data_IF_895210157757
#
_entry.id   IF_895210157757
#
_cell.length_a   1.000
_cell.length_b   1.000
_cell.length_c   1.000
_cell.angle_alpha   90.00
_cell.angle_beta   90.00
_cell.angle_gamma   90.00
#
_symmetry.space_group_name_H-M   'P 1'
#
loop_
_entity.id
_entity.type
_entity.pdbx_description
1 polymer ?
#
# COMPACT_ATOMS: atom_id res chain seq x y z
N UNK A 1 -11.03 -7.77 40.11
CA UNK A 1 -11.86 -7.68 38.66
C UNK A 1 -11.30 -7.05 37.50
N UNK A 2 -10.20 -5.94 37.51
CA UNK A 2 -9.45 -5.36 37.07
C UNK A 2 -8.54 -5.54 35.76
N UNK A 3 -8.24 -6.16 35.78
CA UNK A 3 -7.15 -6.67 35.02
C UNK A 3 -7.10 -7.32 33.05
N UNK A 4 -8.84 -7.34 32.85
CA UNK A 4 -9.15 -7.64 31.90
C UNK A 4 -9.47 -6.58 31.13
N UNK A 5 -9.87 -5.48 31.36
CA UNK A 5 -10.37 -3.99 31.09
C UNK A 5 -9.27 -3.27 31.09
N UNK A 6 -8.18 -3.34 31.49
CA UNK A 6 -7.05 -2.61 31.04
C UNK A 6 -6.49 -3.07 30.51
N UNK A 7 -6.02 -4.66 30.04
CA UNK A 7 -5.69 -5.28 28.48
C UNK A 7 -6.51 -4.57 27.44
N UNK A 8 -7.76 -4.79 26.82
CA UNK A 8 -8.50 -4.24 26.42
C UNK A 8 -8.48 -2.38 25.91
N UNK A 9 -8.54 -1.78 26.99
CA UNK A 9 -8.42 -0.53 26.85
C UNK A 9 -6.86 -0.32 25.90
N UNK A 10 -5.77 -1.03 26.35
CA UNK A 10 -4.17 -0.61 26.22
C UNK A 10 -3.99 -1.13 24.74
N UNK A 11 -4.76 -2.75 24.13
CA UNK A 11 -5.37 -2.83 22.77
C UNK A 11 -5.70 -1.70 22.08
N UNK A 12 -7.27 -1.50 22.42
CA UNK A 12 -7.54 -0.81 21.36
C UNK A 12 -6.55 1.20 21.27
N UNK A 13 -5.92 1.06 22.10
CA UNK A 13 -5.27 2.49 22.14
C UNK A 13 -4.30 2.04 21.33
N UNK A 14 -3.78 1.47 21.49
CA UNK A 14 -2.57 0.88 20.01
C UNK A 14 -3.08 0.79 18.85
N UNK A 15 -4.22 -0.08 18.60
CA UNK A 15 -4.82 0.05 17.29
C UNK A 15 -4.98 1.51 16.64
N UNK A 16 -5.32 2.56 17.47
CA UNK A 16 -6.33 3.85 17.56
C UNK A 16 -4.57 4.68 16.79
N UNK A 17 -3.91 4.35 17.36
CA UNK A 17 -2.29 5.32 17.41
C UNK A 17 -2.17 4.59 15.99
N UNK A 18 -2.05 3.45 15.89
CA UNK A 18 -0.80 2.47 14.23
C UNK A 18 -2.41 3.20 13.13
N UNK A 19 -3.80 2.99 13.32
CA UNK A 19 -4.74 3.30 12.41
C UNK A 19 -4.50 5.31 12.20
N UNK A 20 -4.51 6.10 12.87
CA UNK A 20 -3.79 7.46 13.00
C UNK A 20 -2.60 7.31 12.42
N UNK A 21 -1.65 7.16 12.77
CA UNK A 21 -0.62 6.90 11.82
C UNK A 21 -0.63 6.77 10.05
N UNK A 22 -1.61 5.66 9.57
CA UNK A 22 -1.67 5.06 8.32
C UNK A 22 -2.19 6.74 7.70
N UNK A 23 -3.06 6.84 8.60
CA UNK A 23 -4.20 8.05 8.15
C UNK A 23 -3.00 8.98 7.51
N UNK A 24 -1.95 9.87 8.48
CA UNK A 24 -1.53 10.79 8.33
C UNK A 24 -0.99 10.31 6.90
N UNK A 25 0.18 9.22 6.93
CA UNK A 25 1.03 9.11 5.84
C UNK A 25 -0.02 8.78 4.65
N UNK A 26 -1.07 8.48 4.48
CA UNK A 26 -1.90 8.16 3.37
C UNK A 26 -2.19 9.50 3.04
N UNK A 27 -2.76 10.88 3.99
CA UNK A 27 -3.06 11.88 3.24
C UNK A 27 -1.79 13.20 2.81
N UNK A 28 -0.34 12.32 3.50
CA UNK A 28 1.23 13.47 3.00
C UNK A 28 1.07 12.69 1.75
N UNK A 29 0.92 10.98 1.78
CA UNK A 29 2.12 10.49 0.39
C UNK A 29 0.65 10.12 -0.40
N UNK A 30 -0.36 9.84 -0.58
CA UNK A 30 -1.40 9.27 -1.46
C UNK A 30 -1.33 10.33 -2.65
N UNK A 31 -1.12 11.64 -2.64
CA UNK A 31 -1.27 12.63 -4.07
C UNK A 31 -0.20 12.24 -5.23
N UNK A 32 0.64 11.71 -4.13
CA UNK A 32 2.10 11.68 -5.10
C UNK A 32 2.18 10.20 -5.61
N UNK A 33 1.50 9.14 -4.67
CA UNK A 33 1.90 8.00 -4.88
C UNK A 33 0.50 7.62 -6.18
N UNK A 34 -0.56 7.90 -6.21
CA UNK A 34 -1.38 7.39 -6.79
C UNK A 34 -1.34 8.50 -8.61
N UNK A 35 -0.10 9.76 -8.41
CA UNK A 35 0.07 10.43 -10.09
C UNK A 35 1.04 9.39 -10.11
N UNK A 36 2.00 8.43 -9.45
CA UNK A 36 3.45 7.70 -9.82
C UNK A 36 2.52 6.25 -10.23
N UNK A 37 1.82 5.69 -9.46
CA UNK A 37 0.91 4.74 -10.21
C UNK A 37 0.34 4.68 -11.26
N UNK A 38 -0.60 6.00 -11.63
CA UNK A 38 -0.65 6.04 -12.79
C UNK A 38 0.26 5.93 -13.96
N UNK A 39 1.24 6.46 -13.36
CA UNK A 39 1.97 6.57 -14.61
C UNK A 39 2.70 5.49 -14.65
N UNK A 40 2.65 4.67 -14.22
CA UNK A 40 3.80 3.64 -13.94
C UNK A 40 2.78 2.34 -14.90
N UNK A 41 1.56 2.50 -14.77
CA UNK A 41 0.62 2.22 -15.87
C UNK A 41 0.24 2.40 -17.02
N UNK A 42 0.34 3.48 -17.35
CA UNK A 42 0.56 3.88 -18.65
C UNK A 42 1.82 3.59 -19.28
N UNK A 43 2.99 3.59 -18.62
CA UNK A 43 3.85 3.08 -19.33
C UNK A 43 4.35 1.61 -19.28
N UNK A 44 3.32 0.88 -18.89
CA UNK A 44 3.43 -0.54 -19.44
C UNK A 44 1.71 -0.57 -20.30
N UNK A 45 1.53 0.29 -20.48
CA UNK A 45 0.26 -0.02 -21.78
C UNK A 45 -1.08 0.36 -21.23
N UNK A 46 -1.38 0.04 -20.00
CA UNK A 46 -2.67 0.05 -19.48
C UNK A 46 -3.16 1.21 -18.76
N UNK A 47 -4.72 1.54 -18.98
CA UNK A 47 -5.48 2.53 -18.16
C UNK A 47 -5.73 2.23 -16.93
N UNK A 48 -5.74 1.00 -15.97
CA UNK A 48 -5.89 0.59 -15.30
C UNK A 48 -5.32 -0.58 -14.51
N UNK A 49 -5.47 -1.16 -12.78
CA UNK A 49 -5.03 -1.91 -12.59
C UNK A 49 -5.80 -2.93 -12.91
N UNK A 50 -7.16 -2.85 -13.59
CA UNK A 50 -8.00 -3.88 -13.41
C UNK A 50 -8.14 -5.02 -14.85
N UNK A 51 -7.41 -3.80 -16.08
CA UNK A 51 -7.14 -3.89 -17.27
C UNK A 51 -5.59 -5.32 -17.50
N UNK A 52 -4.60 -4.16 -16.46
CA UNK A 52 -3.55 -5.14 -16.39
C UNK A 52 -3.55 -6.16 -15.57
N UNK A 53 -4.65 -6.75 -14.35
CA UNK A 53 -4.83 -7.79 -13.97
C UNK A 53 -5.44 -8.73 -15.15
N UNK A 54 -6.47 -8.08 -16.07
CA UNK A 54 -6.61 -9.21 -17.04
C UNK A 54 -5.84 -9.71 -17.99
N UNK A 55 -5.06 -8.80 -18.61
CA UNK A 55 -3.84 -9.08 -18.91
C UNK A 55 -2.73 -10.02 -18.65
N UNK A 56 -2.21 -10.07 -17.41
CA UNK A 56 -1.55 -10.85 -16.42
C UNK A 56 -2.20 -12.36 -16.43
N UNK A 57 -4.10 -12.03 -16.38
CA UNK A 57 -4.35 -13.45 -16.46
C UNK A 57 -4.15 -14.09 -17.41
N UNK A 58 -4.20 -13.39 -18.57
CA UNK A 58 -4.40 -13.47 -20.09
C UNK A 58 -2.76 -14.24 -20.42
N UNK A 59 -1.42 -14.05 -19.58
CA UNK A 59 -0.68 -14.76 -19.99
C UNK A 59 0.58 -13.39 -20.43
N UNK A 60 0.35 -12.00 -19.51
CA UNK A 60 0.96 -10.87 -20.13
C UNK A 60 2.75 -11.36 -19.74
N UNK A 61 3.68 -11.41 -20.61
CA UNK A 61 5.10 -11.32 -19.86
C UNK A 61 5.58 -9.97 -20.44
N UNK A 62 5.87 -9.19 -19.67
CA UNK A 62 6.57 -7.60 -19.70
C UNK A 62 7.67 -7.55 -19.25
N UNK A 63 8.69 -6.98 -19.28
CA UNK A 63 9.91 -7.57 -19.00
C UNK A 63 10.21 -6.16 -17.51
N UNK A 64 9.25 -4.96 -17.65
CA UNK A 64 8.98 -4.56 -16.36
C UNK A 64 7.78 -4.67 -15.36
N UNK A 65 7.25 -5.55 -15.39
CA UNK A 65 6.14 -5.99 -15.02
C UNK A 65 6.17 -6.01 -13.52
N UNK A 66 7.48 -7.03 -13.50
CA UNK A 66 7.96 -7.40 -11.73
C UNK A 66 8.22 -5.81 -11.09
N UNK A 67 8.76 -4.84 -11.56
CA UNK A 67 9.50 -3.28 -11.54
C UNK A 67 8.49 -3.13 -11.12
N UNK A 68 7.37 -2.75 -11.92
CA UNK A 68 6.59 -1.87 -11.68
C UNK A 68 5.29 -2.19 -10.48
N UNK A 69 5.40 -3.40 -10.02
CA UNK A 69 4.39 -4.30 -9.15
C UNK A 69 4.94 -4.19 -7.91
N UNK A 70 6.51 -4.32 -7.64
CA UNK A 70 7.43 -3.85 -6.42
C UNK A 70 7.58 -2.62 -5.78
N UNK A 71 6.85 -1.49 -6.98
CA UNK A 71 7.21 -0.15 -5.97
C UNK A 71 6.10 0.20 -6.23
N UNK A 72 5.07 -0.44 -6.54
CA UNK A 72 3.20 -0.38 -6.20
C UNK A 72 3.63 -1.06 -4.90
N UNK A 73 4.21 -1.95 -4.66
CA UNK A 73 3.79 -2.59 -3.20
C UNK A 73 4.62 -1.29 -2.40
N UNK A 74 5.86 -1.34 -2.67
CA UNK A 74 6.99 -0.66 -2.20
C UNK A 74 5.39 0.51 -1.41
N UNK A 75 5.06 1.70 -2.43
CA UNK A 75 4.12 2.63 -1.98
C UNK A 75 3.25 2.43 -0.91
N UNK A 76 2.72 1.15 -0.95
CA UNK A 76 1.37 1.10 -0.03
C UNK A 76 2.08 0.31 1.47
N UNK A 77 3.49 -0.10 1.57
CA UNK A 77 4.00 -0.75 2.58
C UNK A 77 4.11 0.76 3.29
N UNK A 78 4.83 1.71 2.64
CA UNK A 78 4.81 3.12 3.08
C UNK A 78 4.36 3.47 3.90
N UNK A 79 2.78 3.59 3.67
CA UNK A 79 1.52 4.01 4.29
C UNK A 79 1.44 3.01 5.34
N UNK A 80 1.08 1.84 5.36
CA UNK A 80 0.70 0.71 5.79
C UNK A 80 1.54 0.35 7.00
N UNK A 81 2.92 -0.05 6.83
CA UNK A 81 3.93 0.05 7.52
C UNK A 81 5.13 0.39 7.30
N UNK A 82 5.63 1.47 7.40
CA UNK A 82 7.53 1.83 6.34
C UNK A 82 8.47 0.66 7.18
N UNK A 83 8.50 0.18 8.26
CA UNK A 83 9.46 -0.82 8.62
C UNK A 83 9.55 -2.02 8.05
N UNK A 84 9.26 -2.66 6.69
CA UNK A 84 9.15 -3.20 6.04
C UNK A 84 10.03 -3.01 4.84
N UNK A 85 10.38 -1.90 4.79
CA UNK A 85 11.24 -1.20 3.96
C UNK A 85 12.76 -0.99 4.21
N UNK A 86 13.36 -1.23 5.84
CA UNK A 86 13.89 -1.27 5.81
C UNK A 86 14.75 -2.60 6.16
N UNK A 87 14.33 -3.26 5.34
CA UNK A 87 15.15 -5.03 5.43
C UNK A 87 16.50 -5.03 5.21
#
# INVERSE_FOLDING_TARGET
>A
MLPAVEGRVRFHTRVAVNVLGMVERELALGPEQAAAHARRLGELGFASEAELAAAVRGGLDHPALVAALTESVRAKLAVANPAYLDG
#
